data_IF_172030471797
#
_entry.id   IF_172030471797
#
_cell.length_a   1.000
_cell.length_b   1.000
_cell.length_c   1.000
_cell.angle_alpha   90.00
_cell.angle_beta   90.00
_cell.angle_gamma   90.00
#
_symmetry.space_group_name_H-M   'P 1'
#
loop_
_entity.id
_entity.type
_entity.pdbx_description
1 polymer ?
#
# COMPACT_ATOMS: atom_id res chain seq x y z
N UNK A 1 -42.73 -18.35 15.61
CA UNK A 1 -43.69 -17.69 15.58
C UNK A 1 -42.76 -16.44 14.15
N UNK A 2 -42.63 -17.08 13.15
CA UNK A 2 -41.82 -16.35 12.27
C UNK A 2 -42.43 -15.23 11.77
N UNK A 3 -41.30 -13.73 11.89
CA UNK A 3 -41.96 -12.67 11.62
C UNK A 3 -42.17 -12.08 10.01
N UNK A 4 -43.47 -11.98 9.88
CA UNK A 4 -43.92 -11.42 8.73
C UNK A 4 -43.13 -10.88 7.85
N UNK A 5 -43.65 -10.99 6.51
CA UNK A 5 -42.83 -9.94 5.47
C UNK A 5 -42.32 -8.94 5.80
N UNK A 6 -40.95 -8.18 5.51
CA UNK A 6 -40.56 -7.25 6.35
C UNK A 6 -41.02 -6.36 4.76
N UNK A 7 -41.49 -5.46 5.07
CA UNK A 7 -41.67 -4.41 3.73
C UNK A 7 -40.23 -3.84 3.63
N UNK A 8 -40.17 -3.95 2.02
CA UNK A 8 -38.67 -3.69 1.46
C UNK A 8 -38.46 -2.12 0.93
N UNK A 9 -37.44 -1.83 0.62
CA UNK A 9 -37.18 -0.03 0.76
C UNK A 9 -38.17 0.20 -0.73
N UNK A 10 -38.18 -0.68 -1.63
CA UNK A 10 -38.73 -0.32 -2.95
C UNK A 10 -40.21 -0.51 -2.46
N UNK A 11 -40.94 -1.78 -1.67
CA UNK A 11 -42.03 -1.04 -1.23
C UNK A 11 -42.56 -0.19 -0.56
N UNK A 12 -42.12 0.59 -0.10
CA UNK A 12 -41.81 2.28 0.81
C UNK A 12 -41.96 2.98 0.21
N UNK A 13 -41.37 2.92 -1.13
CA UNK A 13 -40.94 3.81 -2.03
C UNK A 13 -42.28 4.14 -2.68
N UNK A 14 -42.81 2.90 -3.45
CA UNK A 14 -44.03 2.83 -4.02
C UNK A 14 -45.16 3.49 -3.18
N UNK A 15 -45.55 2.79 -1.84
CA UNK A 15 -46.32 3.02 -1.04
C UNK A 15 -46.80 4.74 -0.68
N UNK A 16 -45.26 5.14 -0.85
CA UNK A 16 -44.98 6.72 -0.02
C UNK A 16 -45.71 7.55 -1.94
N UNK A 17 -45.06 6.84 -3.06
CA UNK A 17 -45.50 7.47 -4.82
C UNK A 17 -47.62 7.67 -4.35
N UNK A 18 -47.49 6.18 -3.97
CA UNK A 18 -49.73 6.30 -4.57
C UNK A 18 -49.99 7.06 -3.21
N UNK A 19 -49.59 7.01 -2.28
CA UNK A 19 -50.25 7.61 -1.19
C UNK A 19 -50.21 9.17 -1.59
N UNK A 20 -49.37 10.26 -2.25
CA UNK A 20 -48.57 11.05 -3.04
C UNK A 20 -49.46 11.33 -4.22
N UNK A 21 -49.37 10.55 -4.62
CA UNK A 21 -50.69 10.85 -6.22
C UNK A 21 -52.55 10.82 -5.52
N UNK A 22 -52.79 10.77 -4.01
CA UNK A 22 -53.41 10.74 -3.99
C UNK A 22 -54.99 9.20 -3.51
N UNK A 23 -54.03 8.21 -3.61
CA UNK A 23 -54.87 6.99 -3.49
C UNK A 23 -55.22 6.66 -2.08
N UNK A 24 -56.50 6.35 -1.95
CA UNK A 24 -56.77 6.02 -0.50
C UNK A 24 -56.27 4.55 -0.11
N UNK A 25 -56.01 4.21 1.16
CA UNK A 25 -55.37 3.29 2.05
C UNK A 25 -56.17 2.24 1.18
N UNK A 26 -57.20 2.01 1.23
CA UNK A 26 -57.86 0.60 0.70
C UNK A 26 -57.39 0.17 -0.82
N UNK A 27 -57.24 1.15 -1.45
CA UNK A 27 -56.70 1.16 -3.08
C UNK A 27 -55.16 0.37 -3.16
N UNK A 28 -54.64 1.11 -2.33
CA UNK A 28 -53.14 1.31 -1.85
C UNK A 28 -52.91 -0.46 -1.55
N UNK A 29 -53.94 -1.01 -0.65
CA UNK A 29 -53.79 -2.33 0.33
C UNK A 29 -54.15 -3.49 -1.14
N UNK A 30 -55.01 -3.00 -2.18
CA UNK A 30 -55.43 -3.93 -3.22
C UNK A 30 -54.44 -3.77 -4.34
N UNK A 31 -53.74 -2.75 -4.57
CA UNK A 31 -52.65 -3.05 -5.34
C UNK A 31 -51.49 -3.30 -4.92
N UNK A 32 -51.08 -2.97 -3.86
CA UNK A 32 -49.28 -3.77 -3.18
C UNK A 32 -49.80 -5.14 -2.46
N UNK A 33 -50.76 -5.42 -2.20
CA UNK A 33 -51.30 -6.22 -1.75
C UNK A 33 -50.89 -6.65 -0.54
N UNK A 34 -50.99 -5.53 0.36
CA UNK A 34 -50.70 -4.70 1.97
C UNK A 34 -51.35 -4.72 2.91
N UNK A 35 -51.40 -4.56 4.17
CA UNK A 35 -52.06 -4.22 5.22
C UNK A 35 -52.14 -2.75 5.28
N UNK A 36 -52.94 -2.17 5.89
CA UNK A 36 -53.05 -0.93 6.43
C UNK A 36 -51.86 -0.55 7.24
N UNK A 37 -52.02 -1.43 8.19
CA UNK A 37 -50.75 -1.20 9.16
C UNK A 37 -49.30 -0.73 8.42
N UNK A 38 -48.90 -1.89 7.10
CA UNK A 38 -47.77 -1.48 6.48
C UNK A 38 -47.64 -0.23 5.41
N UNK A 39 -49.12 0.04 5.34
CA UNK A 39 -48.76 1.54 4.78
C UNK A 39 -48.53 2.58 6.08
N UNK A 40 -48.84 2.79 7.03
CA UNK A 40 -48.92 3.14 8.15
C UNK A 40 -47.63 3.44 8.13
N UNK A 41 -47.02 1.89 8.38
CA UNK A 41 -45.58 1.79 8.70
C UNK A 41 -44.50 2.57 7.96
N UNK A 42 -44.73 2.33 6.63
CA UNK A 42 -44.24 3.27 5.42
C UNK A 42 -44.47 4.51 5.51
N UNK A 43 -45.00 5.01 5.34
CA UNK A 43 -45.47 6.41 5.59
C UNK A 43 -44.27 7.15 7.12
N UNK A 44 -44.46 6.26 8.04
CA UNK A 44 -43.62 6.82 9.28
C UNK A 44 -42.04 6.71 9.37
N UNK A 45 -41.84 5.27 8.56
CA UNK A 45 -40.40 5.50 8.22
C UNK A 45 -39.58 6.21 8.16
N UNK A 46 -38.44 6.06 9.08
CA UNK A 46 -36.80 7.01 8.55
C UNK A 46 -35.99 6.38 8.65
N UNK A 47 -35.05 6.49 7.57
CA UNK A 47 -33.80 5.65 7.97
C UNK A 47 -33.19 5.98 9.04
N UNK A 48 -33.12 4.89 9.96
CA UNK A 48 -32.44 4.71 11.26
C UNK A 48 -30.70 4.20 10.68
N UNK A 49 -29.50 4.94 11.02
CA UNK A 49 -28.54 4.60 11.29
C UNK A 49 -28.27 3.33 11.52
N UNK A 50 -27.37 2.15 10.88
CA UNK A 50 -27.30 0.84 11.21
C UNK A 50 -26.61 0.55 12.31
N UNK A 51 -27.23 0.64 13.55
CA UNK A 51 -26.41 0.50 14.81
C UNK A 51 -26.01 -1.12 15.38
N UNK A 52 -26.22 -2.28 14.43
CA UNK A 52 -25.95 -3.22 14.54
C UNK A 52 -24.12 -3.73 14.30
N UNK A 53 -23.90 -4.53 15.42
CA UNK A 53 -22.63 -5.27 15.62
C UNK A 53 -21.67 -4.52 16.75
N UNK A 54 -20.57 -5.16 17.00
CA UNK A 54 -19.59 -4.60 17.94
C UNK A 54 -19.19 -3.23 17.65
N UNK A 55 -19.32 -2.44 18.96
CA UNK A 55 -18.83 -0.96 18.68
C UNK A 55 -17.25 -1.37 18.62
N UNK A 56 -16.10 -0.07 18.32
CA UNK A 56 -15.06 -0.05 18.58
C UNK A 56 -14.39 0.15 19.66
N UNK A 57 -13.11 -0.23 19.58
CA UNK A 57 -12.89 -0.23 21.03
C UNK A 57 -11.44 0.63 20.79
N UNK A 58 -11.36 1.12 19.88
CA UNK A 58 -10.78 2.62 19.96
C UNK A 58 -11.44 3.89 19.61
N UNK A 59 -11.17 4.56 20.27
CA UNK A 59 -11.52 6.22 19.77
C UNK A 59 -10.98 6.84 18.54
N UNK A 60 -11.67 7.66 17.72
CA UNK A 60 -10.76 8.60 16.85
C UNK A 60 -9.90 9.35 17.36
N UNK A 61 -9.23 9.43 18.49
CA UNK A 61 -8.04 10.23 19.13
C UNK A 61 -6.79 8.78 18.98
N UNK A 62 -7.54 8.04 19.41
CA UNK A 62 -6.35 6.79 19.33
C UNK A 62 -5.96 6.53 17.89
N UNK A 63 -7.33 6.39 16.88
CA UNK A 63 -6.62 6.29 15.77
C UNK A 63 -6.28 7.22 14.74
N UNK A 64 -6.07 8.72 15.34
CA UNK A 64 -5.49 9.69 14.67
C UNK A 64 -3.68 9.33 15.57
N UNK A 65 -4.03 9.14 16.68
CA UNK A 65 -2.45 9.11 17.25
C UNK A 65 -1.44 7.94 17.01
N UNK A 66 -2.35 6.57 16.12
CA UNK A 66 -1.66 5.31 15.70
C UNK A 66 -0.78 6.07 14.23
N UNK A 67 -1.90 6.63 13.44
CA UNK A 67 -1.58 6.81 12.42
C UNK A 67 -0.63 7.64 12.10
N UNK A 68 -0.29 9.06 13.21
CA UNK A 68 0.75 9.66 12.90
C UNK A 68 1.75 8.97 13.05
N UNK A 69 1.67 8.59 14.65
CA UNK A 69 3.06 7.90 14.73
C UNK A 69 3.60 6.64 13.50
N UNK A 70 2.95 6.41 13.42
CA UNK A 70 3.45 5.34 11.72
C UNK A 70 4.00 6.04 10.25
N UNK A 71 3.12 7.13 10.17
CA UNK A 71 3.46 8.35 9.15
C UNK A 71 4.59 9.14 9.44
N UNK A 72 4.88 9.55 11.07
CA UNK A 72 6.40 9.90 11.46
C UNK A 72 7.56 9.02 11.04
N UNK A 73 7.27 7.11 11.45
CA UNK A 73 8.15 6.45 11.78
C UNK A 73 7.86 5.48 10.51
N UNK A 74 7.68 5.25 9.16
CA UNK A 74 7.30 4.23 8.48
C UNK A 74 7.50 2.70 9.17
N UNK A 75 8.89 2.49 9.82
CA UNK A 75 9.19 1.52 9.67
C UNK A 75 8.99 0.72 11.33
N UNK A 76 8.36 1.73 11.62
CA UNK A 76 7.97 1.32 13.53
C UNK A 76 6.82 -0.15 13.59
N UNK A 77 6.50 -1.02 13.88
CA UNK A 77 5.77 -2.20 14.04
C UNK A 77 4.98 -1.92 14.79
N UNK A 78 3.50 -2.68 14.55
CA UNK A 78 2.21 -2.49 15.19
C UNK A 78 2.49 -2.33 16.71
N UNK A 79 3.62 -3.57 17.15
CA UNK A 79 3.68 -4.04 18.59
C UNK A 79 4.43 -3.06 18.93
N UNK A 80 5.51 -1.91 18.78
CA UNK A 80 6.27 -0.89 18.79
C UNK A 80 4.76 0.48 18.82
N UNK A 81 4.11 0.22 18.41
CA UNK A 81 3.35 1.61 18.06
C UNK A 81 2.25 1.44 19.48
N UNK A 82 1.65 0.07 19.58
CA UNK A 82 1.22 -0.38 20.33
C UNK A 82 1.71 0.47 21.90
N UNK A 83 2.53 0.15 22.01
CA UNK A 83 3.28 -0.01 23.76
C UNK A 83 3.99 1.29 23.65
N UNK A 84 4.17 2.06 22.36
CA UNK A 84 4.91 3.62 22.65
C UNK A 84 3.88 4.48 22.84
N UNK A 85 2.67 4.06 22.41
CA UNK A 85 0.93 4.92 22.93
C UNK A 85 0.26 3.97 23.67
N UNK A 86 1.04 3.44 24.58
CA UNK A 86 -0.16 2.41 25.93
C UNK A 86 -1.18 2.42 25.47
N UNK A 87 -1.34 1.90 24.15
CA UNK A 87 -2.65 1.70 23.96
C UNK A 87 -3.49 0.33 24.79
N UNK A 88 -4.64 0.13 25.44
CA UNK A 88 -5.47 -1.14 25.77
C UNK A 88 -6.48 -1.87 24.80
N UNK A 89 -5.15 -2.02 23.83
CA UNK A 89 -5.68 -2.70 22.30
C UNK A 89 -4.91 -4.13 22.54
N UNK A 90 -5.36 -4.97 20.98
CA UNK A 90 -3.93 -6.03 20.40
C UNK A 90 -3.78 -5.43 19.64
N UNK A 91 -2.20 -5.96 19.34
CA UNK A 91 -1.34 -5.66 18.09
C UNK A 91 -2.37 -5.63 16.97
N UNK A 92 -3.16 -6.65 16.73
CA UNK A 92 -3.96 -7.13 15.71
C UNK A 92 -4.86 -5.56 15.55
N UNK A 93 -5.57 -5.22 16.91
CA UNK A 93 -6.25 -3.75 16.15
C UNK A 93 -5.31 -2.82 15.64
N UNK A 94 -4.50 -2.21 16.06
CA UNK A 94 -3.46 -0.87 15.71
C UNK A 94 -3.31 -1.88 13.71
N UNK A 95 -2.96 -3.15 13.44
CA UNK A 95 -2.67 -3.13 12.42
C UNK A 95 -4.06 -2.63 11.54
N UNK A 96 -4.75 -3.42 12.21
CA UNK A 96 -6.20 -3.02 11.04
C UNK A 96 -6.61 -1.49 11.46
N UNK A 97 -6.28 -0.69 12.34
CA UNK A 97 -6.23 0.61 12.46
C UNK A 97 -5.68 1.58 11.37
N UNK A 98 -4.38 0.67 11.17
CA UNK A 98 -3.58 1.23 9.94
C UNK A 98 -3.68 1.05 8.44
N UNK A 99 -4.31 -0.36 8.34
CA UNK A 99 -4.97 -0.55 7.03
C UNK A 99 -6.35 0.24 6.70
N UNK A 100 -6.79 0.29 7.49
CA UNK A 100 -7.83 1.15 7.45
C UNK A 100 -7.96 2.81 7.17
N UNK A 101 -6.52 3.52 7.62
CA UNK A 101 -5.72 4.65 6.80
C UNK A 101 -5.06 3.97 6.01
N UNK A 102 -4.85 3.19 4.63
CA UNK A 102 -4.21 3.04 4.26
C UNK A 102 -2.52 3.02 4.32
N UNK A 103 -2.22 2.12 5.60
CA UNK A 103 -0.83 2.11 5.95
C UNK A 103 -0.82 0.97 5.61
N UNK A 104 -0.65 0.18 4.51
CA UNK A 104 -0.08 -1.50 4.60
C UNK A 104 1.99 -1.47 4.90
N UNK A 105 1.46 -2.87 5.61
CA UNK A 105 2.75 -3.66 5.67
C UNK A 105 3.41 -3.77 4.19
N UNK A 106 4.42 -3.76 3.78
CA UNK A 106 5.32 -3.95 2.49
C UNK A 106 6.69 -4.54 3.25
N UNK A 107 6.72 -5.01 2.09
CA UNK A 107 8.73 -4.66 1.88
C UNK A 107 9.29 -3.27 1.13
N UNK A 108 10.17 -2.94 1.88
CA UNK A 108 11.00 -1.36 1.32
C UNK A 108 11.95 -1.53 -0.03
N UNK A 109 11.78 -0.83 -0.50
CA UNK A 109 12.45 -1.11 -2.26
C UNK A 109 14.14 -0.75 -1.28
N UNK A 110 15.18 -1.62 -2.10
CA UNK A 110 16.33 -1.38 -1.41
C UNK A 110 16.86 -0.45 -2.83
N UNK A 111 17.47 0.72 -2.36
CA UNK A 111 17.73 1.56 -3.31
C UNK A 111 19.09 1.95 -2.91
N UNK A 112 20.15 3.05 -3.73
CA UNK A 112 21.54 2.87 -3.65
C UNK A 112 21.36 4.56 -2.90
N UNK A 113 22.09 4.20 -1.94
CA UNK A 113 22.36 6.20 -0.85
C UNK A 113 23.01 7.13 -2.51
N UNK A 114 22.07 8.22 -2.71
CA UNK A 114 22.63 8.57 -3.74
C UNK A 114 22.62 10.42 -3.34
N UNK A 115 23.45 11.05 -3.49
CA UNK A 115 23.67 12.93 -2.87
C UNK A 115 22.44 13.61 -4.05
N UNK A 116 22.14 14.28 -3.48
CA UNK A 116 21.43 15.13 -4.65
C UNK A 116 22.02 15.46 -5.87
N UNK A 117 23.57 15.64 -6.09
CA UNK A 117 24.40 15.97 -7.21
C UNK A 117 24.68 14.69 -8.10
N UNK A 118 24.35 13.35 -7.77
CA UNK A 118 24.40 12.10 -8.59
C UNK A 118 22.92 12.42 -9.01
N UNK A 119 21.70 12.48 -8.17
CA UNK A 119 20.41 12.32 -9.31
C UNK A 119 20.37 13.43 -10.20
N UNK A 120 20.96 14.71 -9.75
CA UNK A 120 20.62 15.80 -10.92
C UNK A 120 21.98 14.88 -12.43
N UNK A 121 23.21 14.83 -11.72
CA UNK A 121 23.75 13.80 -12.65
C UNK A 121 22.88 12.89 -13.78
N UNK A 122 22.78 11.79 -12.91
CA UNK A 122 22.01 10.46 -13.54
C UNK A 122 20.55 11.30 -14.22
N UNK A 123 20.21 11.96 -14.08
CA UNK A 123 18.53 12.83 -14.42
C UNK A 123 19.01 13.51 -16.17
N UNK A 124 20.22 14.32 -15.86
CA UNK A 124 20.82 15.00 -16.98
C UNK A 124 21.41 13.83 -18.03
N UNK A 125 21.95 12.91 -17.44
CA UNK A 125 22.20 11.65 -18.58
C UNK A 125 21.59 10.95 -19.29
N UNK A 126 20.27 10.64 -18.86
CA UNK A 126 19.09 10.26 -18.77
C UNK A 126 18.39 11.36 -20.26
N UNK A 127 18.17 12.23 -20.10
CA UNK A 127 17.77 13.39 -20.60
C UNK A 127 18.34 13.26 -21.93
N UNK A 128 19.70 13.86 -21.85
CA UNK A 128 20.50 13.67 -22.91
C UNK A 128 20.43 12.33 -24.25
N UNK A 129 20.86 11.42 -23.56
CA UNK A 129 20.49 10.05 -24.14
C UNK A 129 18.99 9.47 -24.61
N UNK A 130 17.87 10.14 -23.81
CA UNK A 130 16.97 9.32 -23.87
C UNK A 130 16.26 8.90 -25.61
N UNK A 131 16.68 10.00 -26.49
CA UNK A 131 16.24 10.38 -27.96
C UNK A 131 17.30 9.37 -28.66
N UNK A 132 18.44 8.56 -28.12
CA UNK A 132 19.69 8.13 -28.82
C UNK A 132 18.77 6.48 -29.46
N UNK A 133 19.26 6.73 -30.63
CA UNK A 133 18.96 5.48 -31.55
C UNK A 133 19.45 3.98 -31.08
N UNK A 134 18.90 2.98 -31.24
CA UNK A 134 19.20 1.52 -30.90
C UNK A 134 20.51 1.26 -31.53
N UNK A 135 20.49 1.68 -32.53
CA UNK A 135 22.20 1.23 -33.38
C UNK A 135 23.16 2.03 -32.22
N UNK A 136 22.96 2.76 -32.14
CA UNK A 136 24.27 3.46 -30.88
C UNK A 136 24.49 2.75 -29.75
N UNK A 137 23.13 2.16 -29.23
CA UNK A 137 23.15 1.70 -28.01
C UNK A 137 23.86 0.13 -28.01
N UNK A 138 23.56 -0.06 -29.47
CA UNK A 138 23.90 -1.75 -29.94
C UNK A 138 25.60 -1.58 -29.84
N UNK A 139 26.02 -0.38 -30.20
CA UNK A 139 28.00 -0.31 -30.04
C UNK A 139 28.30 -0.08 -29.05
N UNK A 140 27.69 0.18 -28.20
CA UNK A 140 28.16 0.36 -26.52
C UNK A 140 29.28 -0.75 -25.62
N UNK A 141 30.26 -0.89 -25.68
CA UNK A 141 30.48 -2.11 -24.92
C UNK A 141 30.33 -1.22 -23.26
N UNK A 142 29.61 -2.37 -22.50
CA UNK A 142 29.90 -2.15 -21.32
C UNK A 142 30.63 -2.91 -20.59
N UNK A 143 31.18 -1.87 -19.28
CA UNK A 143 32.44 -3.03 -18.69
C UNK A 143 31.83 -2.36 -17.16
N UNK A 144 31.98 -2.89 -16.34
CA UNK A 144 31.77 -2.87 -14.68
C UNK A 144 32.28 -4.38 -13.84
N UNK A 145 33.20 -3.64 -12.68
CA UNK A 145 33.45 -4.82 -11.72
C UNK A 145 32.32 -5.17 -11.16
N UNK A 146 32.29 -6.38 -10.78
CA UNK A 146 31.72 -7.12 -9.67
C UNK A 146 32.00 -7.89 -8.62
N UNK A 147 31.14 -8.06 -7.56
CA UNK A 147 31.93 -8.84 -6.51
C UNK A 147 30.85 -9.93 -5.99
N UNK A 148 31.49 -11.07 -6.37
CA UNK A 148 30.36 -12.60 -6.08
C UNK A 148 31.00 -13.02 -4.37
N UNK A 149 29.63 -12.28 -3.93
CA UNK A 149 29.85 -13.13 -2.25
C UNK A 149 29.31 -14.52 -1.59
N UNK A 150 30.04 -14.71 -1.17
CA UNK A 150 29.98 -16.40 -0.66
C UNK A 150 28.70 -17.05 -0.12
N UNK A 151 29.18 -15.68 1.12
CA UNK A 151 27.52 -15.99 1.95
C UNK A 151 26.90 -14.83 1.73
N UNK A 152 25.74 -14.49 1.58
CA UNK A 152 24.93 -13.69 1.74
C UNK A 152 24.60 -13.59 2.89
N UNK A 153 24.83 -12.46 3.93
CA UNK A 153 23.58 -12.49 5.14
C UNK A 153 22.40 -12.08 4.44
N UNK A 154 21.26 -13.27 4.77
CA UNK A 154 20.08 -12.67 5.12
C UNK A 154 19.38 -12.21 5.76
N UNK A 155 19.86 -10.46 5.62
CA UNK A 155 19.02 -9.80 7.36
C UNK A 155 17.84 -10.01 7.33
N UNK A 156 17.71 -9.67 8.35
CA UNK A 156 15.91 -9.59 9.19
C UNK A 156 15.13 -9.23 7.65
N UNK A 157 14.06 -9.67 7.92
CA UNK A 157 13.05 -9.10 7.19
C UNK A 157 12.11 -7.63 7.53
N UNK A 158 13.43 -6.54 7.14
CA UNK A 158 12.42 -5.41 7.29
C UNK A 158 11.35 -5.07 6.63
N UNK A 159 9.84 -4.05 7.00
CA UNK A 159 8.61 -3.82 7.19
C UNK A 159 8.18 -2.19 6.92
N UNK A 160 8.34 -2.06 6.12
CA UNK A 160 7.79 -0.67 6.06
C UNK A 160 6.26 -0.43 5.96
N UNK A 161 5.27 0.20 6.78
CA UNK A 161 4.28 1.02 6.41
C UNK A 161 3.96 2.58 5.78
N UNK A 162 3.53 1.86 4.51
CA UNK A 162 3.06 2.91 3.22
C UNK A 162 1.71 2.64 2.58
N UNK A 163 1.53 4.04 2.37
CA UNK A 163 0.22 3.60 1.06
C UNK A 163 0.73 3.34 -0.11
N UNK A 164 -0.26 2.66 -0.70
CA UNK A 164 -0.27 2.28 -2.03
C UNK A 164 0.69 3.37 -3.07
N UNK A 165 1.18 2.74 -4.09
CA UNK A 165 2.25 3.82 -5.21
C UNK A 165 3.48 4.59 -4.58
N UNK A 166 3.57 4.27 -3.39
CA UNK A 166 4.34 5.27 -2.69
C UNK A 166 5.95 4.74 -2.71
N UNK A 167 6.29 3.39 -3.33
CA UNK A 167 7.46 2.31 -2.76
C UNK A 167 8.77 3.61 -3.43
N UNK A 168 9.19 3.96 -3.87
CA UNK A 168 10.41 4.83 -4.28
C UNK A 168 10.51 5.81 -3.57
N UNK A 169 9.57 6.42 -2.88
CA UNK A 169 9.74 7.87 -1.78
C UNK A 169 10.73 7.40 -0.81
N UNK A 170 11.76 8.20 -0.59
CA UNK A 170 12.90 7.83 0.52
C UNK A 170 12.43 7.36 1.48
N UNK A 171 11.36 8.13 2.39
CA UNK A 171 10.61 7.68 3.89
C UNK A 171 10.53 6.15 3.78
N UNK A 172 10.16 5.70 2.42
CA UNK A 172 9.83 4.49 2.22
C UNK A 172 11.10 3.34 1.58
N UNK A 173 12.07 3.47 1.42
CA UNK A 173 13.30 2.82 0.72
C UNK A 173 14.20 2.78 2.02
N UNK A 174 14.75 1.23 1.87
CA UNK A 174 16.28 0.84 2.85
C UNK A 174 17.65 1.46 1.97
N UNK A 175 18.25 2.06 2.25
CA UNK A 175 19.23 2.57 1.65
C UNK A 175 20.42 1.46 1.94
N UNK A 176 20.83 0.92 0.45
CA UNK A 176 21.88 -0.19 0.84
C UNK A 176 23.30 0.09 0.72
N UNK A 177 24.22 -0.27 1.30
CA UNK A 177 25.84 -0.20 1.09
C UNK A 177 25.85 -1.82 1.16
N UNK A 178 27.07 -1.79 -0.12
CA UNK A 178 27.63 -3.59 -0.12
C UNK A 178 28.82 -3.50 0.91
N UNK A 179 28.86 -3.99 1.89
CA UNK A 179 30.04 -4.73 3.12
C UNK A 179 29.85 -6.10 3.42
N UNK A 180 30.98 -6.62 3.46
CA UNK A 180 30.99 -7.63 4.23
C UNK A 180 31.53 -9.35 3.62
N UNK A 181 32.26 -10.05 4.01
CA UNK A 181 32.17 -11.39 3.45
C UNK A 181 34.06 -11.53 2.50
N UNK A 182 33.87 -13.04 2.54
CA UNK A 182 34.70 -12.89 1.32
C UNK A 182 34.03 -13.26 0.06
N UNK A 183 34.90 -12.84 -0.81
CA UNK A 183 34.40 -12.47 -1.93
C UNK A 183 35.33 -12.54 -3.39
N UNK A 184 34.82 -12.87 -4.73
CA UNK A 184 35.65 -12.79 -5.57
C UNK A 184 35.41 -11.11 -6.23
N UNK A 185 36.22 -10.42 -6.64
CA UNK A 185 36.18 -9.29 -7.90
C UNK A 185 36.46 -9.70 -9.11
N UNK A 186 35.28 -9.81 -9.65
CA UNK A 186 35.12 -9.93 -11.63
C UNK A 186 35.33 -8.29 -11.89
N UNK A 187 36.57 -8.10 -12.86
CA UNK A 187 36.34 -7.65 -14.33
C UNK A 187 35.04 -8.54 -15.33
N UNK A 188 34.23 -7.20 -15.86
CA UNK A 188 34.02 -8.11 -16.98
C UNK A 188 33.26 -7.14 -18.07
N UNK A 189 33.47 -7.15 -19.10
CA UNK A 189 32.15 -6.57 -20.44
C UNK A 189 31.47 -7.40 -21.07
N UNK A 190 30.52 -6.58 -22.09
CA UNK A 190 29.20 -6.82 -22.33
C UNK A 190 28.38 -5.95 -23.52
N UNK A 191 28.57 -6.53 -24.63
CA UNK A 191 27.54 -5.24 -25.63
C UNK A 191 26.26 -6.07 -25.80
N UNK A 192 25.32 -5.71 -26.84
CA UNK A 192 24.75 -6.29 -27.30
C UNK A 192 24.26 -7.19 -28.26
N UNK A 193 26.14 -7.62 -29.09
CA UNK A 193 25.93 -8.68 -29.58
C UNK A 193 26.57 -10.08 -28.59
N UNK A 194 27.12 -10.04 -27.70
CA UNK A 194 27.23 -10.53 -26.05
C UNK A 194 28.13 -10.57 -25.53
N UNK A 195 28.39 -11.63 -24.34
CA UNK A 195 29.08 -11.15 -22.90
C UNK A 195 30.76 -11.26 -23.79
N UNK A 196 31.40 -10.18 -23.23
CA UNK A 196 33.28 -10.54 -23.57
C UNK A 196 33.29 -11.32 -22.84
N UNK A 197 34.87 -10.62 -22.46
CA UNK A 197 35.84 -11.73 -21.28
C UNK A 197 35.35 -11.65 -19.90
N UNK A 198 35.80 -12.47 -19.42
CA UNK A 198 35.68 -11.92 -17.58
C UNK A 198 36.76 -12.64 -16.66
N UNK A 199 37.47 -11.43 -16.08
CA UNK A 199 38.47 -11.39 -15.27
C UNK A 199 38.80 -11.50 -14.00
N UNK A 200 38.96 -12.16 -13.31
CA UNK A 200 39.02 -12.57 -12.02
C UNK A 200 40.25 -11.86 -11.07
N UNK A 201 40.15 -10.78 -11.03
CA UNK A 201 41.15 -9.88 -9.70
C UNK A 201 41.83 -10.32 -8.69
N UNK A 202 42.80 -10.98 -8.83
CA UNK A 202 43.45 -10.65 -7.96
C UNK A 202 43.31 -9.74 -6.78
N UNK A 203 42.51 -9.80 -5.74
CA UNK A 203 42.54 -8.31 -4.72
C UNK A 203 41.74 -7.33 -4.71
N UNK A 204 42.46 -6.03 -4.50
CA UNK A 204 41.47 -4.54 -4.61
C UNK A 204 42.03 -4.31 -5.78
N UNK A 205 41.55 -3.80 -7.30
CA UNK A 205 42.13 -3.17 -8.44
C UNK A 205 42.70 -2.37 -7.61
N UNK A 206 43.86 -1.84 -8.93
CA UNK A 206 44.32 -0.44 -8.45
C UNK A 206 44.58 0.39 -9.61
N UNK A 207 45.62 1.51 -9.98
CA UNK A 207 45.34 2.31 -11.34
C UNK A 207 46.33 1.52 -12.22
N UNK A 208 47.39 0.89 -11.37
CA UNK A 208 48.21 0.55 -12.00
C UNK A 208 48.85 -1.52 -12.64
N UNK A 209 47.56 -2.19 -11.70
CA UNK A 209 47.02 -3.88 -12.43
C UNK A 209 47.19 -3.64 -13.77
#
# INVERSE_FOLDING_TARGET
>A
MGRSRHCSEEQRTLIKKLIREGKTYKEVQKMIGCSAKMISNALKWRAKPERRGRKRKTTIKMDRRITRMAKAQPMITSRMIKDSLELPVSTVTVRRRLCEANLFSRIPRKVPLLKKRHVQKRLQFAKEHINWPKEKWRNILWTDESKIVLFGSKGHRQSVRRPPNSEFKPQYTVKTVKHGGASIMIWACFSYYGVGPIYRIPGIMDQFA
#
